data_IF_352508927424
#
_entry.id   IF_352508927424
#
_cell.length_a   1.000
_cell.length_b   1.000
_cell.length_c   1.000
_cell.angle_alpha   90.00
_cell.angle_beta   90.00
_cell.angle_gamma   90.00
#
_symmetry.space_group_name_H-M   'P 1'
#
loop_
_entity.id
_entity.type
_entity.pdbx_description
1 polymer ?
#
# COMPACT_ATOMS: atom_id res chain seq x y z
N UNK A 1 41.32 11.05 10.07
CA UNK A 1 40.04 9.76 10.99
C UNK A 1 39.21 9.92 10.49
N UNK A 2 38.81 8.32 10.16
CA UNK A 2 37.73 8.28 8.64
C UNK A 2 36.45 8.41 10.26
N UNK A 3 35.79 9.05 10.28
CA UNK A 3 34.54 8.82 10.76
C UNK A 3 33.66 7.43 10.42
N UNK A 4 33.32 6.41 11.25
CA UNK A 4 32.23 5.55 10.46
C UNK A 4 30.88 6.00 10.32
N UNK A 5 30.66 6.22 9.19
CA UNK A 5 29.25 6.16 8.73
C UNK A 5 28.52 5.59 9.39
N UNK A 6 27.66 5.86 10.36
CA UNK A 6 26.51 4.73 11.39
C UNK A 6 25.56 4.35 10.05
N UNK A 7 25.29 3.82 9.25
CA UNK A 7 24.37 3.34 8.71
C UNK A 7 23.10 3.24 9.30
N UNK A 8 22.53 4.27 9.39
CA UNK A 8 20.66 3.81 10.32
C UNK A 8 19.76 3.10 9.00
N UNK A 9 19.13 2.02 8.99
CA UNK A 9 18.65 1.82 7.77
C UNK A 9 17.47 2.33 8.13
N UNK A 10 16.80 3.12 6.54
CA UNK A 10 15.83 3.73 6.04
C UNK A 10 14.91 3.31 7.02
N UNK A 11 14.14 4.40 7.85
CA UNK A 11 12.80 4.35 7.83
C UNK A 11 11.58 3.72 6.97
N UNK A 12 10.80 2.83 7.75
CA UNK A 12 9.94 2.19 6.93
C UNK A 12 8.36 2.46 7.33
N UNK A 13 7.65 2.73 6.29
CA UNK A 13 6.26 2.91 6.01
C UNK A 13 5.49 1.32 5.44
N UNK A 14 4.60 0.68 6.03
CA UNK A 14 3.94 -0.61 6.32
C UNK A 14 2.36 0.62 5.32
N UNK A 15 2.33 -0.14 3.99
CA UNK A 15 0.66 -0.09 3.38
C UNK A 15 0.25 -1.50 3.42
N UNK A 16 -0.63 -2.18 4.35
CA UNK A 16 -1.62 -2.82 4.57
C UNK A 16 -2.97 -3.15 3.78
N UNK A 17 -3.14 -4.01 2.67
CA UNK A 17 -4.37 -4.00 2.23
C UNK A 17 -4.78 -5.06 2.13
N UNK A 18 -6.01 -5.43 2.38
CA UNK A 18 -7.34 -6.66 2.60
C UNK A 18 -8.26 -6.61 1.67
N UNK A 19 -8.52 -7.92 1.21
CA UNK A 19 -10.02 -8.27 1.18
C UNK A 19 -10.79 -9.49 1.68
N UNK A 20 -11.59 -9.38 1.64
CA UNK A 20 -12.76 -10.71 1.76
C UNK A 20 -12.71 -11.41 0.85
N UNK A 21 -12.17 -12.77 0.39
CA UNK A 21 -12.55 -13.48 -0.61
C UNK A 21 -13.87 -13.55 -1.24
N UNK A 22 -14.93 -13.75 -0.32
CA UNK A 22 -16.23 -13.93 -0.51
C UNK A 22 -16.79 -12.10 -0.64
N UNK A 23 -16.37 -11.04 -0.28
CA UNK A 23 -16.44 -9.59 -0.44
C UNK A 23 -17.39 -9.46 -2.15
N UNK A 24 -18.39 -8.64 -2.51
CA UNK A 24 -18.58 -8.36 -3.94
C UNK A 24 -17.96 -7.26 -4.36
N UNK A 25 -17.58 -6.20 -3.79
CA UNK A 25 -16.90 -4.95 -3.74
C UNK A 25 -15.69 -5.51 -4.49
N UNK A 26 -14.86 -4.68 -4.91
CA UNK A 26 -13.76 -4.59 -5.51
C UNK A 26 -12.47 -3.37 -4.89
N UNK A 27 -13.66 -3.03 -4.09
CA UNK A 27 -11.97 -1.84 -2.78
C UNK A 27 -11.67 -2.94 -1.77
N UNK A 28 -10.18 -2.52 -1.68
CA UNK A 28 -9.22 -2.79 -0.71
C UNK A 28 -9.66 -2.13 1.16
N UNK A 29 -9.27 -2.86 2.18
CA UNK A 29 -9.80 -2.07 2.89
C UNK A 29 -8.24 -1.57 2.98
N UNK A 30 -7.91 -1.02 4.14
CA UNK A 30 -6.14 -0.15 4.33
C UNK A 30 -6.38 0.04 5.96
N UNK A 31 -4.88 -0.45 5.85
CA UNK A 31 -4.61 0.94 7.01
C UNK A 31 -2.96 1.41 6.96
N UNK A 32 -2.22 1.85 7.34
CA UNK A 32 -1.24 2.40 6.73
C UNK A 32 -0.36 2.47 8.45
N UNK A 33 1.09 2.04 8.50
CA UNK A 33 1.57 2.55 9.66
C UNK A 33 2.66 3.42 9.50
N UNK A 34 3.10 4.63 9.46
CA UNK A 34 4.22 5.26 9.27
C UNK A 34 5.15 5.07 10.84
N UNK A 35 6.25 5.33 10.00
CA UNK A 35 7.50 4.88 11.39
C UNK A 35 7.61 6.04 12.25
N UNK A 36 6.79 7.33 12.64
CA UNK A 36 7.43 8.26 13.72
C UNK A 36 6.58 8.01 14.70
N UNK A 37 5.41 6.97 15.07
CA UNK A 37 4.79 7.06 15.92
C UNK A 37 5.47 5.93 16.87
N UNK A 38 5.93 6.20 18.02
CA UNK A 38 6.54 4.85 19.01
C UNK A 38 5.01 4.68 19.63
N UNK A 39 3.84 5.18 19.41
CA UNK A 39 2.73 5.16 19.81
C UNK A 39 1.91 4.14 19.00
N UNK A 40 1.14 2.69 19.45
CA UNK A 40 0.33 1.88 18.66
C UNK A 40 -0.90 3.13 18.44
N UNK A 41 -0.88 3.50 17.12
CA UNK A 41 -2.20 3.82 16.55
C UNK A 41 -3.25 3.06 17.04
N UNK A 42 -4.30 3.23 18.06
CA UNK A 42 -5.72 2.57 17.92
C UNK A 42 -6.11 2.20 16.57
N UNK A 43 -6.79 1.07 16.15
CA UNK A 43 -7.70 1.01 15.58
C UNK A 43 -8.35 2.32 15.15
N UNK A 44 -8.63 2.66 13.42
CA UNK A 44 -8.56 3.76 12.90
C UNK A 44 -10.19 4.20 13.43
N UNK A 45 -10.05 5.29 14.25
CA UNK A 45 -11.23 6.35 14.66
C UNK A 45 -11.98 7.23 13.36
N UNK A 46 -12.78 6.87 12.87
CA UNK A 46 -13.54 6.94 11.67
C UNK A 46 -13.73 8.76 11.30
N UNK A 47 -13.27 8.78 10.47
CA UNK A 47 -12.80 10.21 9.73
C UNK A 47 -12.84 10.70 8.22
N UNK A 48 -13.11 11.47 7.94
CA UNK A 48 -12.70 12.28 6.22
C UNK A 48 -11.09 11.96 6.00
N UNK A 49 -10.38 12.54 6.74
CA UNK A 49 -9.03 12.34 6.18
C UNK A 49 -8.49 11.04 7.28
N UNK A 50 -8.43 9.81 7.72
CA UNK A 50 -7.83 8.54 7.74
C UNK A 50 -7.34 8.05 6.85
N UNK A 51 -8.06 8.62 5.35
CA UNK A 51 -7.71 7.55 4.25
C UNK A 51 -6.18 8.35 3.88
N UNK A 52 -5.94 9.54 3.62
CA UNK A 52 -4.38 9.40 3.44
C UNK A 52 -3.15 9.44 3.59
N UNK A 53 -1.98 8.62 2.98
CA UNK A 53 -0.80 8.19 2.66
C UNK A 53 0.32 9.50 2.91
N UNK A 54 0.95 9.47 4.08
CA UNK A 54 1.34 10.43 5.00
C UNK A 54 3.37 9.63 4.84
N UNK A 55 4.11 9.83 4.36
CA UNK A 55 5.54 9.65 3.95
C UNK A 55 6.39 10.49 4.71
N UNK A 56 7.55 10.44 5.30
CA UNK A 56 8.51 11.32 5.72
C UNK A 56 9.76 10.99 4.66
N UNK A 57 10.46 12.26 3.77
CA UNK A 57 11.36 12.10 3.28
C UNK A 57 12.40 11.13 3.61
N UNK A 58 12.76 10.13 2.43
CA UNK A 58 13.95 8.91 2.41
C UNK A 58 12.81 8.12 3.25
N UNK A 59 12.15 7.69 3.47
CA UNK A 59 11.06 6.56 3.70
C UNK A 59 11.14 5.41 2.63
N UNK A 60 10.87 4.45 3.45
CA UNK A 60 10.39 2.96 2.66
C UNK A 60 9.04 2.67 2.47
N UNK A 61 8.18 2.57 1.23
CA UNK A 61 7.08 1.86 1.92
C UNK A 61 7.09 0.57 1.39
N UNK A 62 6.76 -0.26 2.11
CA UNK A 62 6.67 -1.86 2.35
C UNK A 62 4.31 -2.12 1.77
N UNK A 63 4.67 -3.15 1.28
CA UNK A 63 3.34 -3.71 0.84
C UNK A 63 3.01 -5.15 1.80
N UNK A 64 1.46 -5.17 2.27
CA UNK A 64 1.54 -6.36 2.78
C UNK A 64 0.11 -6.53 2.04
N UNK A 65 -0.56 -7.43 1.34
CA UNK A 65 -2.16 -8.00 1.13
C UNK A 65 -2.15 -8.95 1.96
N UNK A 66 -3.70 -8.91 2.40
CA UNK A 66 -4.03 -9.96 3.20
C UNK A 66 -5.43 -10.58 2.32
N UNK A 67 -5.82 -11.76 2.36
CA UNK A 67 -7.03 -12.42 1.99
C UNK A 67 -7.78 -13.11 3.27
N UNK A 68 -8.84 -12.76 3.73
CA UNK A 68 -9.45 -14.00 4.71
C UNK A 68 -10.47 -14.52 3.97
N UNK A 69 -11.54 -15.74 4.51
CA UNK A 69 -12.36 -16.57 4.06
C UNK A 69 -12.95 -17.44 4.81
N UNK A 70 -14.26 -17.85 4.26
CA UNK A 70 -14.29 -18.98 5.30
C UNK A 70 -14.04 -20.20 5.18
N UNK A 71 -13.32 -21.25 6.22
CA UNK A 71 -12.60 -22.11 6.11
C UNK A 71 -13.69 -23.44 5.56
N UNK A 72 -14.96 -23.24 5.88
CA UNK A 72 -15.84 -24.35 5.42
C UNK A 72 -16.94 -23.95 4.31
N UNK A 73 -17.42 -25.14 3.81
CA UNK A 73 -18.85 -25.05 2.52
C UNK A 73 -17.75 -25.20 1.38
N UNK A 74 -19.07 -25.26 0.39
CA UNK A 74 -18.17 -25.79 -0.98
C UNK A 74 -17.48 -24.47 -1.68
N UNK A 75 -17.40 -23.32 -1.28
CA UNK A 75 -16.57 -22.25 -1.55
C UNK A 75 -15.54 -22.34 -0.72
N UNK A 76 -15.18 -22.72 0.47
CA UNK A 76 -14.12 -22.69 1.24
C UNK A 76 -12.75 -21.98 0.54
N UNK A 77 -12.17 -21.09 1.29
CA UNK A 77 -11.15 -20.31 0.88
C UNK A 77 -9.81 -20.98 1.67
N UNK A 78 -8.64 -21.22 0.11
CA UNK A 78 -7.99 -21.70 1.02
C UNK A 78 -6.88 -20.72 0.80
N UNK A 79 -6.16 -20.09 -0.52
CA UNK A 79 -5.40 -19.27 -0.78
C UNK A 79 -5.82 -18.27 -1.55
N UNK A 80 -4.46 -17.06 -1.95
CA UNK A 80 -4.66 -16.77 -3.09
C UNK A 80 -3.05 -16.15 -3.50
N UNK A 81 -3.27 -15.86 -4.71
CA UNK A 81 -1.91 -15.12 -5.51
C UNK A 81 -2.16 -13.99 -5.66
N UNK A 82 -1.15 -12.91 -5.50
CA UNK A 82 -0.98 -11.46 -6.45
C UNK A 82 -0.50 -12.14 -7.78
N UNK A 83 -1.08 -11.88 -9.09
CA UNK A 83 -0.47 -11.91 -10.05
C UNK A 83 -0.32 -10.94 -11.14
N UNK A 84 -0.74 -9.68 -10.57
CA UNK A 84 -0.59 -8.52 -11.63
C UNK A 84 -0.76 -7.63 -10.25
N UNK A 85 0.54 -6.53 -10.32
CA UNK A 85 0.30 -5.45 -9.15
C UNK A 85 0.68 -4.11 -9.87
N UNK A 86 0.10 -2.92 -9.95
CA UNK A 86 0.65 -1.76 -10.60
C UNK A 86 0.39 -0.47 -9.20
N UNK A 87 1.11 0.56 -9.24
CA UNK A 87 0.65 1.88 -8.25
C UNK A 87 1.04 2.75 -9.67
N UNK A 88 -0.19 3.46 -9.51
CA UNK A 88 -0.74 4.81 -10.43
C UNK A 88 -0.38 6.15 -9.29
N UNK A 89 0.75 7.32 -10.06
CA UNK A 89 0.77 8.51 -9.46
C UNK A 89 0.21 9.39 -9.97
N UNK A 90 -0.82 10.48 -9.73
CA UNK A 90 -1.09 11.35 -10.79
C UNK A 90 -0.71 12.68 -9.72
N UNK A 91 0.09 13.25 -9.83
CA UNK A 91 0.92 14.53 -9.52
C UNK A 91 0.17 15.30 -9.41
N UNK A 92 0.27 16.47 -8.26
CA UNK A 92 -0.58 18.00 -7.91
C UNK A 92 0.19 18.81 -7.90
N UNK A 93 -0.44 20.12 -7.92
CA UNK A 93 -0.43 21.15 -7.92
C UNK A 93 0.73 21.80 -6.91
N UNK A 94 2.00 22.12 -6.67
CA UNK A 94 2.25 22.26 -5.01
C UNK A 94 2.90 23.75 -5.11
N UNK A 95 2.51 24.53 -6.02
CA UNK A 95 2.80 26.25 -6.52
C UNK A 95 2.05 26.56 -7.31
N UNK A 96 1.06 27.81 -7.11
CA UNK A 96 0.37 28.47 -8.13
C UNK A 96 0.51 29.42 -7.31
N UNK A 97 0.47 31.25 -8.20
CA UNK A 97 0.24 32.39 -7.87
C UNK A 97 0.52 33.33 -8.69
N UNK A 98 0.11 34.55 -8.74
CA UNK A 98 0.94 36.21 -9.30
C UNK A 98 1.56 35.65 -9.17
N UNK A 99 2.94 35.86 -9.93
CA UNK A 99 4.29 36.21 -10.39
C UNK A 99 5.23 35.14 -9.51
N UNK A 100 4.78 33.69 -9.90
CA UNK A 100 5.07 32.37 -9.48
C UNK A 100 4.82 31.40 -10.39
N UNK A 101 6.27 30.79 -10.76
CA UNK A 101 5.88 29.82 -11.75
C UNK A 101 4.73 28.57 -11.05
N UNK A 102 4.00 27.56 -11.88
CA UNK A 102 3.70 26.97 -11.36
C UNK A 102 4.31 25.35 -11.60
N UNK A 103 4.71 25.14 -10.49
CA UNK A 103 5.12 23.88 -10.03
C UNK A 103 4.33 22.56 -9.62
N UNK A 104 4.76 21.25 -10.17
CA UNK A 104 4.41 20.03 -10.01
C UNK A 104 4.84 19.10 -9.54
N UNK A 105 4.45 18.50 -7.95
CA UNK A 105 4.66 17.16 -8.11
C UNK A 105 6.16 16.47 -9.28
N UNK A 106 6.72 15.65 -9.06
CA UNK A 106 7.14 14.54 -9.95
C UNK A 106 6.49 13.39 -10.29
N UNK A 107 6.36 13.16 -10.99
CA UNK A 107 5.47 11.85 -11.55
C UNK A 107 4.87 10.72 -10.76
N UNK A 108 6.53 10.65 -10.17
CA UNK A 108 6.14 9.86 -8.83
C UNK A 108 6.80 10.19 -7.44
N UNK A 109 6.53 9.91 -6.51
CA UNK A 109 7.05 10.24 -4.98
C UNK A 109 8.28 8.98 -4.95
N UNK A 110 8.23 7.76 -5.44
CA UNK A 110 9.25 6.69 -5.27
C UNK A 110 10.34 7.04 -6.67
N UNK A 111 11.67 6.79 -5.68
CA UNK A 111 12.54 7.09 -6.56
C UNK A 111 13.33 5.65 -7.85
N UNK A 112 12.54 4.55 -7.70
CA UNK A 112 12.31 3.23 -8.62
C UNK A 112 11.70 3.57 -9.54
N UNK A 113 10.50 4.57 -9.81
CA UNK A 113 9.50 4.72 -10.17
C UNK A 113 10.10 6.07 -11.75
N UNK A 114 9.92 5.65 -13.11
CA UNK A 114 10.67 6.65 -13.82
C UNK A 114 9.06 7.33 -14.32
N UNK A 115 7.98 7.03 -13.69
CA UNK A 115 6.69 7.69 -14.56
C UNK A 115 5.68 7.69 -13.66
N UNK A 116 4.53 8.16 -13.89
CA UNK A 116 3.42 7.85 -13.23
C UNK A 116 2.78 6.45 -12.86
N UNK A 117 3.14 5.72 -13.51
CA UNK A 117 3.00 3.94 -13.43
C UNK A 117 4.27 3.42 -12.90
N UNK A 118 3.88 2.22 -11.96
CA UNK A 118 5.12 1.50 -11.78
C UNK A 118 4.67 0.15 -11.48
N UNK A 119 4.69 -0.64 -12.61
CA UNK A 119 4.58 -2.74 -12.34
C UNK A 119 5.56 -3.22 -10.87
N UNK A 120 4.47 -3.69 -9.97
CA UNK A 120 5.53 -4.21 -9.20
C UNK A 120 6.29 -5.90 -9.51
N UNK A 121 7.17 -5.96 -8.83
CA UNK A 121 7.72 -7.07 -8.79
C UNK A 121 7.27 -8.01 -8.63
N UNK A 122 6.59 -8.85 -8.83
CA UNK A 122 5.81 -10.40 -8.19
C UNK A 122 6.58 -11.51 -7.91
N UNK A 123 7.45 -10.68 -6.44
CA UNK A 123 8.06 -11.86 -5.88
C UNK A 123 7.98 -11.08 -3.89
N UNK A 124 6.51 -11.59 -3.85
CA UNK A 124 5.93 -12.10 -2.67
C UNK A 124 5.93 -12.95 -1.91
N UNK A 125 6.12 -13.38 -0.44
CA UNK A 125 6.43 -14.37 0.11
C UNK A 125 4.78 -14.26 1.44
N UNK A 126 4.75 -15.70 0.85
CA UNK A 126 2.80 -15.97 1.73
C UNK A 126 2.90 -16.55 3.01
N UNK A 127 2.43 -16.12 4.18
CA UNK A 127 2.01 -16.52 5.66
C UNK A 127 0.76 -16.66 5.59
N UNK A 128 0.29 -18.24 6.64
CA UNK A 128 -0.42 -18.11 7.13
C UNK A 128 -1.05 -17.75 8.28
N UNK A 129 -1.79 -16.65 8.77
CA UNK A 129 -2.38 -15.85 9.74
C UNK A 129 -2.93 -17.48 11.50
N UNK A 130 -3.37 -17.44 12.39
CA UNK A 130 -4.04 -17.52 12.82
C UNK A 130 -5.38 -17.55 12.67
N UNK A 131 -6.59 -18.67 12.48
CA UNK A 131 -7.88 -18.06 11.98
C UNK A 131 -8.52 -16.69 13.04
N UNK A 132 -8.80 -15.61 12.20
CA UNK A 132 -9.51 -14.68 12.73
C UNK A 132 -10.86 -15.24 13.81
N UNK A 133 -11.61 -14.48 15.04
CA UNK A 133 -12.58 -14.76 15.36
C UNK A 133 -13.69 -14.69 14.54
N UNK A 134 -14.12 -16.29 14.91
CA UNK A 134 -15.74 -16.51 13.34
C UNK A 134 -15.06 -17.62 12.78
N UNK A 135 -13.29 -17.78 12.58
CA UNK A 135 -13.19 -19.58 11.98
C UNK A 135 -12.51 -19.09 11.22
N UNK A 136 -12.94 -17.93 10.36
CA UNK A 136 -11.55 -17.71 8.59
C UNK A 136 -10.34 -17.85 8.80
N UNK A 137 -9.85 -18.09 7.96
CA UNK A 137 -8.87 -18.42 7.35
C UNK A 137 -8.06 -16.94 6.83
N UNK A 138 -6.93 -16.63 7.23
CA UNK A 138 -6.24 -15.35 6.75
C UNK A 138 -4.93 -15.58 6.25
N UNK A 139 -5.01 -15.29 4.79
CA UNK A 139 -3.31 -15.50 4.29
C UNK A 139 -2.97 -14.44 3.98
N UNK A 140 -1.34 -13.71 3.70
CA UNK A 140 -0.91 -12.88 3.72
C UNK A 140 -0.02 -13.15 2.71
N UNK A 141 0.13 -11.64 1.89
CA UNK A 141 1.43 -12.16 0.80
C UNK A 141 2.18 -10.76 1.14
N UNK A 142 3.30 -11.08 1.47
CA UNK A 142 4.07 -9.55 2.00
C UNK A 142 4.98 -9.28 0.59
N UNK A 143 5.06 -8.29 -0.07
CA UNK A 143 6.24 -7.95 -1.17
C UNK A 143 7.53 -8.22 -0.32
N UNK A 144 8.62 -8.54 -0.77
CA UNK A 144 10.00 -8.27 -0.62
C UNK A 144 10.43 -7.37 -1.20
N UNK A 145 10.25 -7.12 -1.58
CA UNK A 145 11.01 -5.30 -2.27
C UNK A 145 10.18 -4.28 -1.36
N UNK A 146 10.67 -2.86 -1.50
CA UNK A 146 10.30 -1.60 -1.14
C UNK A 146 10.59 -0.86 -1.82
N UNK A 147 9.82 0.26 -1.64
CA UNK A 147 9.78 1.68 -2.32
C UNK A 147 9.99 2.28 -1.89
N UNK A 148 11.12 3.21 -2.07
CA UNK A 148 12.53 4.29 -1.83
C UNK A 148 11.39 5.51 -1.77
N UNK A 149 10.88 6.07 -0.84
CA UNK A 149 9.83 7.75 -1.04
C UNK A 149 11.74 8.88 -1.26
N UNK A 150 11.32 9.00 -2.43
CA UNK A 150 12.23 10.77 -2.69
C UNK A 150 12.18 11.73 -1.39
N UNK A 151 13.57 12.61 -1.82
CA UNK A 151 13.21 13.62 -0.76
C UNK A 151 12.43 14.80 -0.79
N UNK A 152 12.22 14.79 -2.25
CA UNK A 152 11.42 16.01 -2.74
C UNK A 152 9.71 16.05 -2.18
N UNK A 153 9.12 17.19 -1.32
CA UNK A 153 8.13 17.22 -0.98
C UNK A 153 7.09 17.55 -2.00
N UNK A 154 5.60 16.90 -2.14
CA UNK A 154 4.81 16.98 -2.81
C UNK A 154 3.40 16.12 -2.45
N UNK A 155 2.44 16.37 -3.24
CA UNK A 155 1.31 15.84 -2.96
C UNK A 155 0.56 14.93 -4.47
N UNK A 156 0.16 13.64 -3.85
CA UNK A 156 -0.21 13.06 -5.39
C UNK A 156 -1.49 12.04 -4.97
N UNK A 157 -2.64 12.29 -6.13
CA UNK A 157 -3.23 11.21 -6.00
C UNK A 157 -2.43 9.74 -6.17
N UNK A 158 -2.46 8.59 -4.99
CA UNK A 158 -2.35 7.50 -5.40
C UNK A 158 -2.95 6.41 -5.30
N UNK A 159 -2.80 5.43 -6.64
CA UNK A 159 -4.05 4.44 -6.75
C UNK A 159 -2.72 3.16 -6.69
N UNK A 160 -4.00 1.60 -6.14
CA UNK A 160 -2.81 0.34 -6.60
C UNK A 160 -4.07 -0.30 -6.92
N UNK A 161 -3.39 -0.89 -8.04
CA UNK A 161 -4.35 -2.05 -8.71
C UNK A 161 -3.80 -3.10 -8.33
N UNK A 162 -4.52 -4.52 -7.88
CA UNK A 162 -3.80 -5.76 -7.52
C UNK A 162 -4.77 -6.74 -7.97
N UNK A 163 -4.42 -7.41 -9.04
CA UNK A 163 -5.09 -8.65 -9.61
C UNK A 163 -4.78 -10.13 -8.93
N UNK A 164 -5.64 -10.49 -8.12
CA UNK A 164 -5.66 -12.06 -7.59
C UNK A 164 -5.95 -13.26 -8.22
N UNK A 165 -5.30 -14.37 -8.09
CA UNK A 165 -5.99 -15.17 -8.31
C UNK A 165 -6.67 -15.68 -7.32
N UNK A 166 -7.65 -16.35 -6.30
CA UNK A 166 -8.19 -17.34 -5.75
C UNK A 166 -8.34 -18.68 -5.99
N UNK A 167 -7.87 -19.22 -4.64
CA UNK A 167 -8.03 -20.69 -4.67
C UNK A 167 -8.85 -21.14 -3.80
N UNK A 168 -10.11 -21.95 -4.22
CA UNK A 168 -11.05 -22.67 -2.65
C UNK A 168 -10.33 -24.12 -2.96
N UNK A 169 -11.49 -24.60 -1.95
CA UNK A 169 -11.14 -26.36 -1.72
C UNK A 169 -10.92 -26.95 -3.23
N UNK A 170 -10.41 -28.04 -3.22
CA UNK A 170 -10.25 -28.98 -4.26
C UNK A 170 -11.12 -29.24 -5.08
N UNK A 171 -10.69 -29.41 -6.56
CA UNK A 171 -11.64 -29.46 -7.52
C UNK A 171 -12.39 -28.10 -7.98
N UNK A 172 -12.21 -26.88 -7.05
CA UNK A 172 -12.83 -25.59 -7.36
C UNK A 172 -12.26 -25.12 -8.54
N UNK A 173 -12.75 -24.23 -9.42
CA UNK A 173 -11.98 -23.37 -10.29
C UNK A 173 -11.03 -22.15 -9.70
N UNK A 174 -10.25 -21.83 -9.79
CA UNK A 174 -9.58 -20.75 -9.21
C UNK A 174 -9.89 -19.42 -9.91
N UNK A 175 -10.83 -18.46 -8.98
CA UNK A 175 -11.09 -17.03 -9.36
C UNK A 175 -10.39 -16.17 -9.90
N UNK A 176 -9.75 -15.18 -11.01
CA UNK A 176 -9.47 -13.93 -11.11
C UNK A 176 -10.25 -13.04 -10.47
N UNK A 177 -9.76 -12.04 -9.76
CA UNK A 177 -10.45 -10.68 -9.49
C UNK A 177 -9.07 -9.93 -9.21
N UNK A 178 -10.12 -8.40 -9.51
CA UNK A 178 -9.26 -7.20 -9.60
C UNK A 178 -10.16 -6.41 -8.29
N UNK A 179 -8.47 -6.46 -7.60
CA UNK A 179 -9.09 -5.32 -6.79
C UNK A 179 -8.40 -3.81 -6.42
N UNK A 180 -8.77 -2.55 -6.03
CA UNK A 180 -8.12 -1.38 -6.06
C UNK A 180 -8.36 -0.47 -5.18
N UNK A 181 -7.34 0.51 -4.46
CA UNK A 181 -6.88 1.01 -3.63
C UNK A 181 -6.92 2.37 -4.34
N UNK A 182 -7.14 3.77 -3.67
CA UNK A 182 -7.13 5.09 -4.75
C UNK A 182 -6.80 5.98 -3.66
N UNK A 183 -6.04 6.15 -2.70
CA UNK A 183 -5.64 7.38 -1.86
C UNK A 183 -5.52 8.88 -1.92
N UNK A 184 -5.23 9.77 -0.99
CA UNK A 184 -4.57 10.70 -1.57
C UNK A 184 -3.03 10.41 -0.70
N UNK A 185 -1.92 11.21 -1.24
CA UNK A 185 -0.40 10.89 -0.61
C UNK A 185 0.15 11.92 -0.69
N UNK A 186 0.90 12.15 0.03
CA UNK A 186 1.56 13.29 0.53
C UNK A 186 3.22 13.28 1.03
N UNK A 187 4.31 13.81 0.81
CA UNK A 187 5.23 13.46 1.21
C UNK A 187 5.99 14.86 1.89
N UNK A 188 6.12 14.63 3.37
CA UNK A 188 7.32 15.74 4.26
C UNK A 188 6.06 17.03 4.76
N UNK A 189 4.93 16.48 4.91
CA UNK A 189 4.17 17.18 5.81
C UNK A 189 4.43 18.44 7.28
N UNK A 190 4.35 19.33 7.56
CA UNK A 190 2.51 20.31 7.26
C UNK A 190 2.72 21.29 6.82
N UNK A 191 2.10 21.91 5.67
CA UNK A 191 1.71 22.75 5.18
C UNK A 191 2.35 23.36 3.88
N UNK A 192 2.46 22.36 2.52
CA UNK A 192 2.95 22.71 1.51
C UNK A 192 1.78 23.46 0.38
N UNK A 193 0.75 24.56 1.31
CA UNK A 193 0.08 25.39 1.04
C UNK A 193 0.54 26.59 1.70
N UNK A 194 1.23 27.21 1.40
CA UNK A 194 1.42 28.64 2.18
C UNK A 194 1.67 29.23 1.24
#
# INVERSE_FOLDING_TARGET
>A
MTHPISLTPPAQALLHLSFDADQHGSALDHYFTPVSSTTPVPEPVEGVHTASLYFAPGEQLLVRISASGATTGTNAFDSFQVIDCVIITRPQVIQRGRGLDTLYSPPSPFLQAVGSCYPMALDFYASVNPLKPGGERVVNQTWKGSLDVGVSPGIWDFSMVVTVRITRGVGAVSEVRVFWFDPEMEVGSTGTLK
#
